data_IF_910974951026
#
_entry.id   IF_910974951026
#
_cell.length_a   1.000
_cell.length_b   1.000
_cell.length_c   1.000
_cell.angle_alpha   90.00
_cell.angle_beta   90.00
_cell.angle_gamma   90.00
#
_symmetry.space_group_name_H-M   'P 1'
#
loop_
_entity.id
_entity.type
_entity.pdbx_description
1 polymer ?
#
# COMPACT_ATOMS: atom_id res chain seq x y z
N UNK A 1 -6.04 6.02 5.24
CA UNK A 1 -5.10 5.09 5.90
C UNK A 1 -6.52 3.92 6.29
N UNK A 2 -6.70 2.78 5.76
CA UNK A 2 -7.83 1.46 6.92
C UNK A 2 -7.34 0.03 6.63
N UNK A 3 -7.08 -0.13 7.64
CA UNK A 3 -6.29 -2.20 7.79
C UNK A 3 -7.79 -2.84 7.52
N UNK A 4 -7.70 -3.45 6.37
CA UNK A 4 -8.40 -4.87 6.70
C UNK A 4 -7.91 -6.41 7.01
N UNK A 5 -8.54 -7.26 7.09
CA UNK A 5 -7.72 -8.43 7.62
C UNK A 5 -6.88 -9.10 6.52
N UNK A 6 -7.24 -8.45 4.99
CA UNK A 6 -6.24 -8.91 3.72
C UNK A 6 -5.39 -8.22 3.06
N UNK A 7 -6.11 -6.77 3.33
CA UNK A 7 -5.07 -5.76 2.91
C UNK A 7 -5.17 -4.45 3.10
N UNK A 8 -3.95 -3.44 3.41
CA UNK A 8 -4.06 -2.03 3.52
C UNK A 8 -4.70 -1.07 2.30
N UNK A 9 -5.49 -0.36 2.74
CA UNK A 9 -6.24 0.98 1.57
C UNK A 9 -5.24 2.22 2.16
N UNK A 10 -4.82 2.80 1.41
CA UNK A 10 -4.20 4.30 1.74
C UNK A 10 -4.66 5.37 0.63
N UNK A 11 -4.72 6.75 0.69
CA UNK A 11 -5.06 7.80 -0.27
C UNK A 11 -4.57 8.80 0.60
N UNK A 12 -3.38 9.18 -0.07
CA UNK A 12 -2.39 10.54 0.46
C UNK A 12 -2.54 11.48 -0.86
N UNK A 13 -2.17 13.02 0.07
CA UNK A 13 -2.37 13.87 -0.49
C UNK A 13 -1.23 13.90 -0.80
N UNK A 14 -0.24 14.26 -2.18
CA UNK A 14 1.51 14.06 -1.93
C UNK A 14 1.44 15.96 -2.44
N UNK A 15 2.43 16.39 -2.34
CA UNK A 15 2.98 17.72 -2.51
C UNK A 15 2.89 17.81 -3.78
N UNK A 16 2.83 18.92 -4.82
CA UNK A 16 2.75 19.28 -5.92
C UNK A 16 4.14 19.24 -6.50
N UNK A 17 4.30 18.75 -7.61
CA UNK A 17 5.48 18.07 -8.64
C UNK A 17 5.52 16.88 -7.70
N UNK A 18 5.42 16.38 -6.55
CA UNK A 18 6.03 15.01 -5.73
C UNK A 18 5.22 14.09 -6.27
N UNK A 19 5.58 12.93 -7.32
CA UNK A 19 5.40 11.91 -7.57
C UNK A 19 6.03 10.39 -6.88
N UNK A 20 6.76 10.75 -6.01
CA UNK A 20 7.71 9.35 -5.63
C UNK A 20 6.99 9.01 -4.39
N UNK A 21 5.95 8.31 -4.99
CA UNK A 21 4.83 7.07 -4.02
C UNK A 21 5.37 5.58 -3.96
N UNK A 22 6.24 5.46 -4.84
CA UNK A 22 7.27 4.71 -4.61
C UNK A 22 7.94 4.28 -3.58
N UNK A 23 8.54 5.21 -3.61
CA UNK A 23 10.23 5.50 -2.12
C UNK A 23 9.24 5.48 -0.88
N UNK A 24 8.03 6.08 -0.87
CA UNK A 24 7.40 6.50 0.30
C UNK A 24 6.38 4.65 1.05
N UNK A 25 6.13 4.36 -0.31
CA UNK A 25 5.52 2.81 0.09
C UNK A 25 6.80 1.82 0.93
N UNK A 26 8.18 2.18 0.02
CA UNK A 26 8.81 0.95 0.48
C UNK A 26 9.45 1.27 2.17
N UNK A 27 9.54 2.76 2.28
CA UNK A 27 9.97 3.22 3.57
C UNK A 27 8.68 2.39 4.29
N UNK A 28 7.26 2.54 4.45
CA UNK A 28 6.54 2.12 5.44
C UNK A 28 6.57 1.02 5.43
N UNK A 29 6.76 -0.11 4.17
CA UNK A 29 6.82 -0.94 4.78
C UNK A 29 8.27 -1.85 5.34
N UNK A 30 9.04 -1.18 5.09
CA UNK A 30 10.54 -1.60 5.48
C UNK A 30 10.43 -0.93 6.97
N UNK A 31 9.69 0.17 7.20
CA UNK A 31 9.85 0.62 8.73
C UNK A 31 8.70 -0.22 9.78
N UNK A 32 7.65 -0.73 9.42
CA UNK A 32 6.56 -1.32 9.63
C UNK A 32 7.58 -2.75 10.08
N UNK A 33 8.24 -3.44 8.99
CA UNK A 33 8.28 -4.19 8.80
C UNK A 33 9.67 -4.70 9.97
N UNK A 34 10.58 -3.83 10.43
CA UNK A 34 11.59 -3.56 10.84
C UNK A 34 11.36 -4.23 13.04
N UNK A 35 9.78 -3.72 13.14
CA UNK A 35 9.51 -3.62 14.43
C UNK A 35 9.07 -5.01 14.90
N UNK A 36 8.71 -5.81 14.09
CA UNK A 36 8.91 -7.50 14.26
C UNK A 36 9.95 -8.30 14.18
N UNK A 37 9.76 -9.39 15.02
CA UNK A 37 10.99 -9.91 14.79
C UNK A 37 10.74 -11.02 13.61
N UNK A 38 12.24 -11.69 12.49
CA UNK A 38 12.00 -12.16 11.65
C UNK A 38 11.34 -13.64 12.21
N UNK A 39 9.92 -13.67 12.10
CA UNK A 39 9.49 -15.19 12.28
C UNK A 39 8.61 -15.93 11.11
N UNK A 40 8.37 -15.36 9.82
CA UNK A 40 7.88 -16.25 8.80
C UNK A 40 8.28 -16.42 8.23
N UNK A 41 8.14 -17.69 7.25
CA UNK A 41 8.77 -18.65 6.71
C UNK A 41 8.49 -17.76 5.29
N UNK A 42 10.20 -17.75 4.39
CA UNK A 42 10.19 -17.11 3.47
C UNK A 42 11.11 -17.70 2.05
N UNK A 43 10.81 -17.50 1.23
CA UNK A 43 11.03 -18.31 -0.04
C UNK A 43 12.75 -17.83 -0.38
N UNK A 44 13.43 -18.75 -1.38
CA UNK A 44 15.06 -18.58 -1.23
C UNK A 44 14.56 -17.08 -1.72
N UNK A 45 14.09 -16.76 -2.85
CA UNK A 45 13.77 -15.47 -4.01
C UNK A 45 13.58 -14.42 -2.98
N UNK A 46 12.69 -14.44 -2.01
CA UNK A 46 11.99 -13.04 -1.29
C UNK A 46 13.56 -13.03 -0.49
N UNK A 47 14.41 -13.63 0.46
CA UNK A 47 15.24 -14.34 1.10
C UNK A 47 16.48 -12.94 0.27
N UNK A 48 16.72 -13.80 -0.81
CA UNK A 48 17.87 -12.69 -1.97
C UNK A 48 17.49 -11.22 -1.86
N UNK A 49 16.53 -11.35 -2.17
CA UNK A 49 16.05 -9.68 -2.01
C UNK A 49 15.76 -9.04 -0.82
N UNK A 50 15.84 -9.48 0.07
CA UNK A 50 15.55 -8.69 1.85
C UNK A 50 14.34 -8.22 1.82
N UNK A 51 12.89 -9.41 1.05
CA UNK A 51 12.13 -9.70 1.24
C UNK A 51 11.12 -9.99 2.50
N UNK A 52 10.53 -9.31 3.31
CA UNK A 52 9.78 -9.85 4.07
C UNK A 52 8.07 -10.37 3.72
N UNK A 53 8.03 -11.35 4.89
CA UNK A 53 6.60 -12.42 4.31
C UNK A 53 5.21 -11.74 4.19
N UNK A 54 5.50 -10.80 4.83
CA UNK A 54 4.59 -10.20 5.51
C UNK A 54 3.55 -9.37 4.66
N UNK A 55 4.70 -8.83 3.80
CA UNK A 55 3.71 -7.69 2.32
C UNK A 55 3.62 -8.41 1.03
N UNK A 56 2.70 -8.63 0.35
CA UNK A 56 2.51 -8.50 -1.32
C UNK A 56 3.45 -7.85 -1.67
N UNK A 57 3.96 -8.96 -2.68
CA UNK A 57 5.07 -8.03 -3.64
C UNK A 57 4.71 -6.76 -4.45
N UNK A 58 3.55 -7.17 -4.92
CA UNK A 58 2.60 -5.96 -6.10
C UNK A 58 1.78 -5.12 -4.78
N UNK A 59 1.40 -3.93 -5.31
CA UNK A 59 0.57 -3.29 -5.27
C UNK A 59 -0.50 -2.87 -6.20
N UNK A 60 -1.50 -2.13 -5.74
CA UNK A 60 -2.17 -1.29 -6.31
C UNK A 60 -1.96 0.14 -6.43
N UNK A 61 -1.29 1.33 -7.41
CA UNK A 61 -1.88 2.26 -7.18
C UNK A 61 -3.44 2.73 -8.39
N UNK A 62 -3.40 4.08 -7.70
CA UNK A 62 -3.80 5.02 -8.98
C UNK A 62 -4.07 6.47 -8.36
N UNK A 63 -3.97 6.69 -9.90
CA UNK A 63 -3.67 8.53 -9.52
C UNK A 63 -4.45 9.41 -9.49
N UNK A 64 -5.40 9.71 -8.73
CA UNK A 64 -6.47 10.39 -8.94
C UNK A 64 -6.07 12.24 -9.32
N UNK A 65 -6.79 12.28 -10.29
CA UNK A 65 -6.28 13.66 -11.13
C UNK A 65 -6.49 14.96 -11.18
N UNK A 66 -8.53 14.83 -10.79
CA UNK A 66 -9.61 15.78 -10.73
C UNK A 66 -10.41 15.41 -9.89
N UNK A 67 -10.80 16.54 -9.45
CA UNK A 67 -11.86 16.30 -7.98
C UNK A 67 -13.55 15.58 -8.80
N UNK A 68 -13.73 15.07 -10.09
CA UNK A 68 -14.94 14.29 -10.70
C UNK A 68 -14.00 13.13 -10.18
N UNK A 69 -12.79 12.45 -10.52
CA UNK A 69 -12.37 11.18 -10.77
C UNK A 69 -12.42 11.16 -8.83
N UNK A 70 -11.85 12.23 -8.07
CA UNK A 70 -11.90 11.87 -6.38
C UNK A 70 -13.02 11.69 -6.38
N UNK A 71 -14.41 12.14 -6.69
CA UNK A 71 -16.04 11.71 -6.22
C UNK A 71 -16.06 10.87 -6.50
N UNK A 72 -15.87 10.21 -8.31
CA UNK A 72 -16.26 8.98 -8.26
C UNK A 72 -15.22 7.47 -7.83
N UNK A 73 -13.90 8.28 -7.26
CA UNK A 73 -13.24 7.14 -6.58
C UNK A 73 -13.77 6.97 -5.32
N UNK A 74 -14.13 7.91 -4.40
CA UNK A 74 -15.16 8.20 -2.92
C UNK A 74 -15.87 6.92 -2.74
N UNK A 75 -16.71 7.58 -4.24
CA UNK A 75 -18.10 6.20 -4.46
C UNK A 75 -18.07 4.84 -4.64
N UNK A 76 -17.06 4.53 -5.04
CA UNK A 76 -16.53 3.10 -5.70
C UNK A 76 -16.25 2.54 -3.93
N UNK A 77 -15.81 3.26 -3.29
CA UNK A 77 -15.30 2.70 -1.58
C UNK A 77 -16.63 2.66 -0.62
N UNK A 78 -17.56 3.80 -1.05
CA UNK A 78 -18.70 3.27 -0.25
C UNK A 78 -19.57 2.17 -0.85
N UNK A 79 -19.28 1.39 -1.99
CA UNK A 79 -19.80 0.48 -2.72
C UNK A 79 -19.23 -1.09 -2.17
N UNK A 80 -18.22 -1.12 -2.02
CA UNK A 80 -17.50 -2.28 -1.84
C UNK A 80 -17.73 -2.51 -0.42
N UNK A 81 -18.50 -1.74 0.64
CA UNK A 81 -18.69 -1.82 2.11
C UNK A 81 -19.82 -2.28 2.39
N UNK A 82 -21.01 -2.64 1.47
CA UNK A 82 -22.60 -2.92 1.13
C UNK A 82 -22.78 -4.09 0.72
N UNK A 83 -21.47 -4.91 0.87
CA UNK A 83 -21.85 -6.78 0.42
C UNK A 83 -21.14 -7.09 1.28
#
# INVERSE_FOLDING_TARGET
MVVMPNHLHARWTLPENDSDYVTRWGLIKSGFSRQFEFTEPISTSRQSKGERGIWQRRFWEYLIRDDDDYENHIDYNILLRKK
#
